data_IF_068952908308
#
_entry.id   IF_068952908308
#
_cell.length_a   1.000
_cell.length_b   1.000
_cell.length_c   1.000
_cell.angle_alpha   90.00
_cell.angle_beta   90.00
_cell.angle_gamma   90.00
#
_symmetry.space_group_name_H-M   'P 1'
#
loop_
_entity.id
_entity.type
_entity.pdbx_description
1 polymer ?
#
# COMPACT_ATOMS: atom_id res chain seq x y z
N UNK A 1 21.93 45.64 -19.01
CA UNK A 1 21.95 45.74 -17.70
C UNK A 1 21.01 44.40 -17.48
N UNK A 2 19.63 44.62 -17.26
CA UNK A 2 18.49 43.98 -16.15
C UNK A 2 18.68 42.10 -16.99
N UNK A 3 19.10 42.31 -18.16
CA UNK A 3 19.17 40.83 -18.80
C UNK A 3 20.37 40.11 -18.25
N UNK A 4 21.57 41.07 -18.49
CA UNK A 4 22.98 40.74 -18.24
C UNK A 4 23.07 40.19 -16.53
N UNK A 5 22.60 40.99 -15.55
CA UNK A 5 22.22 40.71 -14.53
C UNK A 5 21.86 39.54 -14.11
N UNK A 6 20.50 38.81 -14.64
CA UNK A 6 19.77 37.94 -14.93
C UNK A 6 20.16 36.56 -15.04
N UNK A 7 21.27 36.62 -16.27
CA UNK A 7 22.49 35.73 -16.58
C UNK A 7 23.39 35.45 -16.13
N UNK A 8 23.89 36.36 -14.95
CA UNK A 8 25.12 35.80 -13.84
C UNK A 8 24.09 35.47 -12.83
N UNK A 9 23.07 35.96 -12.60
CA UNK A 9 22.34 35.30 -10.93
C UNK A 9 21.80 33.54 -11.48
N UNK A 10 21.69 33.67 -12.66
CA UNK A 10 21.23 32.15 -13.26
C UNK A 10 22.24 31.31 -13.15
N UNK A 11 23.78 31.51 -13.52
CA UNK A 11 24.96 31.12 -13.81
C UNK A 11 25.29 30.56 -11.74
N UNK A 12 25.08 31.84 -11.31
CA UNK A 12 25.58 31.71 -9.56
C UNK A 12 24.87 30.69 -9.06
N UNK A 13 23.34 30.73 -9.30
CA UNK A 13 22.74 30.08 -8.78
C UNK A 13 22.94 28.27 -8.79
N UNK A 14 22.69 27.94 -10.11
CA UNK A 14 23.32 26.80 -10.79
C UNK A 14 24.58 26.38 -10.20
N UNK A 15 25.85 27.16 -10.13
CA UNK A 15 27.05 26.83 -9.94
C UNK A 15 26.63 26.14 -8.28
N UNK A 16 26.43 27.37 -7.20
CA UNK A 16 25.71 26.70 -6.17
C UNK A 16 25.20 25.28 -5.92
N UNK A 17 24.32 25.37 -6.39
CA UNK A 17 23.23 24.17 -6.55
C UNK A 17 24.16 22.66 -6.72
N UNK A 18 25.01 22.91 -8.03
CA UNK A 18 25.69 21.67 -8.22
C UNK A 18 27.29 21.38 -7.35
N UNK A 19 27.19 22.21 -6.46
CA UNK A 19 28.48 22.19 -5.37
C UNK A 19 27.59 22.43 -4.10
N UNK A 20 26.60 22.29 -4.06
CA UNK A 20 25.93 22.71 -2.31
C UNK A 20 26.05 20.75 -1.45
N UNK A 21 27.00 20.78 -0.83
CA UNK A 21 27.20 19.52 0.30
C UNK A 21 26.16 19.78 1.16
N UNK A 22 25.08 18.80 1.48
CA UNK A 22 24.34 19.34 2.57
C UNK A 22 25.11 17.90 3.49
N UNK A 23 25.12 18.42 4.94
CA UNK A 23 25.41 18.03 5.86
C UNK A 23 24.14 17.80 6.24
N UNK A 24 23.97 16.42 6.82
CA UNK A 24 22.78 15.57 7.39
C UNK A 24 22.88 16.24 9.18
N UNK A 25 22.53 16.86 9.22
CA UNK A 25 22.16 17.42 10.98
C UNK A 25 21.57 16.08 11.51
N UNK A 26 22.59 15.26 12.15
CA UNK A 26 22.22 14.18 13.11
C UNK A 26 21.51 12.82 12.59
N UNK A 27 21.37 12.69 11.14
CA UNK A 27 20.86 11.31 10.18
C UNK A 27 20.79 9.97 11.94
N UNK A 28 22.04 10.37 12.43
CA UNK A 28 22.30 9.43 14.02
C UNK A 28 20.93 9.67 14.80
N UNK A 29 20.75 11.07 14.90
CA UNK A 29 19.40 10.87 15.79
C UNK A 29 18.12 10.57 15.75
N UNK A 30 17.97 10.54 14.04
CA UNK A 30 16.56 10.08 13.27
C UNK A 30 16.54 8.63 13.34
N UNK A 31 18.07 8.01 13.41
CA UNK A 31 17.93 6.20 13.09
C UNK A 31 17.76 5.55 14.76
N UNK A 32 18.46 6.45 15.93
CA UNK A 32 18.33 5.89 16.95
C UNK A 32 17.46 5.57 17.98
N UNK A 33 16.19 6.30 17.65
CA UNK A 33 15.07 6.50 18.48
C UNK A 33 14.05 5.61 17.62
N UNK A 34 14.03 4.44 17.60
CA UNK A 34 13.23 3.88 17.69
C UNK A 34 13.48 2.19 18.31
N UNK A 35 15.35 1.75 18.39
CA UNK A 35 15.66 0.51 18.66
C UNK A 35 15.89 0.24 20.48
N UNK A 36 16.11 1.38 20.84
CA UNK A 36 15.95 0.78 22.45
C UNK A 36 14.63 0.67 23.20
N UNK A 37 13.30 1.32 22.45
CA UNK A 37 11.89 0.78 23.16
C UNK A 37 11.48 -0.73 22.79
N UNK A 38 12.32 -1.20 21.74
CA UNK A 38 11.94 -2.36 21.46
C UNK A 38 12.76 -3.55 21.99
N UNK A 39 13.88 -2.92 22.86
CA UNK A 39 14.54 -4.30 24.00
C UNK A 39 14.16 -4.63 25.56
N UNK A 40 13.28 -3.38 25.81
CA UNK A 40 12.25 -3.83 27.50
C UNK A 40 11.12 -4.21 26.77
N UNK A 41 10.49 -5.38 26.68
CA UNK A 41 9.45 -6.13 26.20
C UNK A 41 8.51 -5.58 26.82
N UNK A 42 7.88 -4.32 26.24
CA UNK A 42 6.68 -3.57 27.60
C UNK A 42 5.88 -2.98 26.42
N UNK A 43 5.02 -3.71 25.57
CA UNK A 43 4.03 -2.80 24.75
C UNK A 43 3.68 -2.80 23.79
N UNK A 44 4.10 -3.60 22.54
CA UNK A 44 3.47 -4.05 21.06
C UNK A 44 2.48 -5.14 21.54
N UNK A 45 1.09 -4.73 22.10
CA UNK A 45 0.09 -5.43 21.99
C UNK A 45 -0.35 -5.51 20.60
N UNK A 46 -0.04 -6.86 19.92
CA UNK A 46 -1.00 -7.76 18.37
C UNK A 46 -2.27 -7.52 18.80
N UNK A 47 -3.57 -6.45 18.40
CA UNK A 47 -4.61 -6.81 18.71
C UNK A 47 -5.02 -7.62 17.44
N UNK A 48 -4.72 -9.00 17.12
CA UNK A 48 -5.49 -9.41 16.18
C UNK A 48 -6.82 -9.31 16.36
N UNK A 49 -7.59 -9.58 15.30
CA UNK A 49 -9.13 -9.30 14.77
C UNK A 49 -9.67 -10.72 16.08
N UNK A 50 -10.11 -10.22 17.66
CA UNK A 50 -10.70 -11.19 18.18
C UNK A 50 -12.12 -12.27 17.45
N UNK A 51 -11.74 -13.56 17.69
CA UNK A 51 -12.44 -14.38 17.50
C UNK A 51 -14.05 -13.66 17.87
N UNK A 52 -14.31 -12.96 18.16
CA UNK A 52 -15.78 -12.08 18.70
C UNK A 52 -15.83 -11.86 16.92
N UNK A 53 -15.17 -10.76 16.62
CA UNK A 53 -15.49 -10.78 14.78
C UNK A 53 -15.85 -11.70 13.97
N UNK A 54 -15.30 -12.95 14.32
CA UNK A 54 -15.68 -14.14 13.40
C UNK A 54 -16.57 -14.48 13.91
N UNK A 55 -17.32 -14.34 15.18
CA UNK A 55 -18.59 -15.05 15.45
C UNK A 55 -19.47 -13.82 14.91
N UNK A 56 -19.22 -13.14 14.83
CA UNK A 56 -20.16 -11.96 14.52
C UNK A 56 -20.20 -12.13 12.99
N UNK A 57 -18.97 -12.34 12.45
CA UNK A 57 -19.83 -12.73 10.78
C UNK A 57 -20.43 -14.07 10.66
N UNK A 58 -19.99 -14.95 11.38
CA UNK A 58 -20.56 -16.38 10.99
C UNK A 58 -22.15 -15.95 11.73
N UNK A 59 -22.15 -15.40 12.69
CA UNK A 59 -23.93 -15.38 13.10
C UNK A 59 -24.90 -14.33 11.97
N UNK A 60 -23.89 -13.20 11.36
CA UNK A 60 -24.67 -12.62 10.43
C UNK A 60 -24.38 -13.51 9.03
N UNK A 61 -23.78 -14.63 8.79
CA UNK A 61 -24.38 -15.09 7.74
C UNK A 61 -24.93 -16.47 8.31
N UNK A 62 -25.49 -16.92 9.43
CA UNK A 62 -25.58 -18.26 9.73
C UNK A 62 -26.90 -18.09 9.14
N UNK A 63 -28.00 -17.70 9.24
CA UNK A 63 -29.50 -16.94 9.57
C UNK A 63 -30.09 -16.85 7.67
N UNK A 64 -29.53 -17.43 7.12
CA UNK A 64 -30.28 -18.39 6.06
C UNK A 64 -29.61 -18.66 4.79
N UNK A 65 -30.21 -20.10 4.92
CA UNK A 65 -29.90 -21.15 3.49
C UNK A 65 -29.11 -22.58 3.63
N UNK A 66 -29.39 -23.32 4.66
CA UNK A 66 -29.95 -24.61 3.95
C UNK A 66 -30.10 -24.60 2.28
N UNK A 67 -29.08 -25.12 1.48
CA UNK A 67 -29.23 -26.14 0.48
C UNK A 67 -29.43 -25.33 -1.19
N UNK A 68 -28.58 -25.09 -2.14
CA UNK A 68 -29.13 -25.30 -3.15
C UNK A 68 -28.24 -24.44 -4.20
N UNK A 69 -27.27 -25.24 -5.45
CA UNK A 69 -26.53 -24.82 -6.71
C UNK A 69 -27.52 -23.82 -7.61
N UNK A 70 -26.63 -22.89 -7.57
CA UNK A 70 -26.55 -22.34 -9.10
C UNK A 70 -27.01 -21.25 -9.51
N UNK A 71 -26.19 -19.92 -9.49
CA UNK A 71 -26.73 -19.17 -10.51
C UNK A 71 -27.85 -17.72 -10.22
N UNK A 72 -27.38 -16.75 -10.15
CA UNK A 72 -28.50 -15.32 -10.21
C UNK A 72 -28.97 -14.41 -9.08
N UNK A 73 -29.04 -12.82 -9.43
CA UNK A 73 -28.74 -12.17 -8.22
C UNK A 73 -29.95 -11.83 -7.64
N UNK A 74 -30.25 -11.48 -6.51
CA UNK A 74 -30.89 -10.50 -5.45
C UNK A 74 -30.87 -9.59 -5.16
N UNK A 75 -30.82 -8.24 -4.95
CA UNK A 75 -31.02 -7.49 -3.66
C UNK A 75 -31.74 -7.49 -3.22
N UNK A 76 -31.37 -6.73 -1.90
CA UNK A 76 -32.61 -5.27 -1.76
C UNK A 76 -31.55 -4.34 -0.42
N UNK A 77 -31.69 -3.19 -1.04
CA UNK A 77 -32.53 -2.04 -0.90
C UNK A 77 -32.61 -1.88 0.34
N UNK A 78 -31.84 0.00 1.15
CA UNK A 78 -31.48 0.68 0.86
C UNK A 78 -31.94 1.68 1.79
N UNK A 79 -30.19 2.72 2.40
CA UNK A 79 -30.87 3.98 2.90
C UNK A 79 -29.94 3.50 4.25
N UNK A 80 -29.20 4.98 4.70
CA UNK A 80 -28.61 6.19 4.27
C UNK A 80 -27.42 6.60 4.66
N UNK A 81 -26.61 6.91 3.52
CA UNK A 81 -25.49 8.13 4.03
C UNK A 81 -24.25 8.25 3.48
N UNK A 82 -24.16 7.87 2.30
CA UNK A 82 -22.38 8.16 1.71
C UNK A 82 -22.27 7.14 0.62
N UNK A 83 -22.96 6.98 0.04
CA UNK A 83 -22.38 6.09 -1.51
C UNK A 83 -20.57 6.36 -1.95
N UNK A 84 -19.70 5.73 -1.35
CA UNK A 84 -18.42 5.97 -1.60
C UNK A 84 -18.39 4.98 -3.05
N UNK A 85 -18.78 5.34 -4.05
CA UNK A 85 -18.67 4.90 -5.47
C UNK A 85 -17.09 4.05 -5.58
N UNK A 86 -17.36 2.51 -4.74
CA UNK A 86 -16.32 1.84 -5.08
C UNK A 86 -15.75 1.21 -6.26
N UNK A 87 -15.12 2.01 -6.95
CA UNK A 87 -14.49 1.71 -8.70
C UNK A 87 -13.70 0.16 -8.27
N UNK A 88 -14.79 -0.94 -8.65
CA UNK A 88 -14.00 -2.04 -8.28
C UNK A 88 -12.57 -1.52 -9.01
N UNK A 89 -11.90 -2.00 -9.29
CA UNK A 89 -10.37 -1.74 -10.11
C UNK A 89 -10.61 -3.12 -10.88
N UNK A 90 -10.93 -2.75 -12.62
CA UNK A 90 -10.83 -3.87 -13.07
C UNK A 90 -8.99 -4.25 -13.06
N UNK A 91 -9.12 -5.39 -12.08
CA UNK A 91 -7.20 -5.86 -12.42
C UNK A 91 -7.56 -6.59 -13.64
N UNK A 92 -6.28 -6.55 -14.00
CA UNK A 92 -6.00 -6.89 -15.42
C UNK A 92 -5.56 -8.89 -14.63
N UNK A 93 -6.37 -9.58 -15.57
CA UNK A 93 -6.02 -11.16 -15.53
C UNK A 93 -4.16 -11.49 -14.77
N UNK A 94 -3.28 -10.72 -15.00
CA UNK A 94 -1.99 -10.62 -14.81
C UNK A 94 -1.72 -10.54 -13.33
N UNK A 95 -2.89 -9.53 -12.98
CA UNK A 95 -2.30 -8.46 -11.39
C UNK A 95 -3.12 -9.27 -10.75
N UNK A 96 -3.80 -10.58 -11.03
CA UNK A 96 -3.74 -11.73 -10.32
C UNK A 96 -3.67 -12.73 -9.86
N UNK A 97 -1.84 -12.64 -10.57
CA UNK A 97 -0.62 -13.74 -10.34
C UNK A 97 0.25 -13.61 -9.26
N UNK A 98 -0.11 -14.80 -8.30
CA UNK A 98 0.77 -14.22 -7.14
C UNK A 98 2.05 -14.04 -7.37
N UNK A 99 2.89 -13.47 -6.30
CA UNK A 99 4.50 -13.23 -6.63
C UNK A 99 4.96 -14.22 -6.84
N UNK A 100 5.23 -15.12 -6.41
CA UNK A 100 5.65 -16.66 -6.38
C UNK A 100 5.17 -17.67 -7.59
N UNK A 101 4.03 -17.49 -8.52
CA UNK A 101 3.42 -18.28 -9.30
C UNK A 101 4.43 -18.07 -10.76
N UNK A 102 4.36 -19.04 -11.70
CA UNK A 102 4.50 -19.18 -12.84
C UNK A 102 4.58 -17.65 -14.02
N UNK A 103 5.50 -17.32 -14.27
CA UNK A 103 5.18 -16.18 -15.04
C UNK A 103 4.33 -15.92 -16.17
N UNK A 104 3.65 -15.71 -16.82
CA UNK A 104 2.80 -15.51 -17.78
C UNK A 104 3.48 -15.55 -19.46
N UNK A 105 4.69 -14.81 -19.11
CA UNK A 105 5.57 -14.70 -20.42
C UNK A 105 6.17 -16.29 -20.81
N UNK A 106 5.75 -17.20 -20.04
CA UNK A 106 6.52 -18.56 -20.72
C UNK A 106 7.65 -19.23 -20.25
N UNK A 107 8.21 -17.96 -19.69
CA UNK A 107 9.84 -17.83 -19.37
C UNK A 107 10.31 -19.70 -17.93
N UNK A 108 9.14 -19.88 -18.05
CA UNK A 108 9.75 -20.86 -16.58
C UNK A 108 10.13 -20.53 -15.32
N UNK A 109 10.01 -19.13 -15.08
CA UNK A 109 10.75 -18.29 -14.03
C UNK A 109 9.04 -17.89 -12.99
N UNK A 110 9.16 -17.91 -11.42
CA UNK A 110 8.62 -17.48 -10.47
C UNK A 110 8.06 -15.77 -11.30
N UNK A 111 7.34 -15.26 -11.32
CA UNK A 111 6.27 -13.73 -11.58
C UNK A 111 7.45 -12.51 -10.85
N UNK A 112 7.99 -13.00 -9.54
CA UNK A 112 8.80 -11.77 -8.79
C UNK A 112 10.58 -11.80 -9.17
N UNK A 113 10.77 -12.64 -10.18
CA UNK A 113 11.91 -12.81 -10.96
C UNK A 113 11.92 -12.62 -12.40
N UNK A 114 10.79 -12.36 -12.71
CA UNK A 114 10.38 -11.60 -14.20
C UNK A 114 9.56 -11.03 -14.40
N UNK A 115 8.44 -10.45 -14.44
CA UNK A 115 7.44 -9.13 -14.85
C UNK A 115 6.73 -8.75 -13.24
N UNK A 116 7.55 -9.48 -12.42
CA UNK A 116 6.83 -8.66 -10.99
C UNK A 116 8.00 -7.52 -9.90
N UNK A 117 8.47 -6.97 -10.89
CA UNK A 117 9.46 -5.84 -10.59
C UNK A 117 9.18 -4.37 -10.75
#
# INVERSE_FOLDING_TARGET
MFLELSAAIREEVVSILFHAQIEPEDAAALHEEPVAQARNGAGLSYAHESAAGAQAISAASGAAATGGNGGGSVTPIGGVGGAVATQQRVTSEHERLGRNDPCWCGSGKKFKKCHGA
#
